data_IF_434585681785
#
_entry.id   IF_434585681785
#
_cell.length_a   1.000
_cell.length_b   1.000
_cell.length_c   1.000
_cell.angle_alpha   90.00
_cell.angle_beta   90.00
_cell.angle_gamma   90.00
#
_symmetry.space_group_name_H-M   'P 1'
#
loop_
_entity.id
_entity.type
_entity.pdbx_description
1 polymer ?
#
# COMPACT_ATOMS: atom_id res chain seq x y z
N UNK A 1 35.45 -79.00 16.47
CA UNK A 1 34.98 -78.68 15.61
C UNK A 1 33.15 -79.11 16.57
N UNK A 2 33.10 -77.54 17.45
CA UNK A 2 31.81 -77.45 17.97
C UNK A 2 30.70 -77.13 17.21
N UNK A 3 29.45 -78.08 17.36
CA UNK A 3 28.62 -78.16 16.58
C UNK A 3 27.90 -77.14 16.85
N UNK A 4 27.59 -76.17 15.40
CA UNK A 4 26.81 -74.86 15.51
C UNK A 4 25.26 -75.59 15.76
N UNK A 5 24.72 -76.44 15.41
CA UNK A 5 23.59 -76.85 16.08
C UNK A 5 23.28 -77.17 17.84
N UNK A 6 24.34 -76.85 18.40
CA UNK A 6 24.03 -77.10 19.78
C UNK A 6 23.54 -75.84 20.62
N UNK A 7 23.98 -74.18 19.57
CA UNK A 7 23.34 -73.08 19.93
C UNK A 7 21.84 -72.93 20.06
N UNK A 8 21.72 -73.02 18.31
CA UNK A 8 20.30 -73.40 18.27
C UNK A 8 19.40 -74.44 19.31
N UNK A 9 19.72 -75.72 19.53
CA UNK A 9 19.25 -76.83 20.18
C UNK A 9 19.40 -75.90 21.68
N UNK A 10 20.10 -74.99 22.16
CA UNK A 10 19.94 -74.44 23.10
C UNK A 10 18.74 -73.22 23.77
N UNK A 11 19.00 -72.58 22.70
CA UNK A 11 18.19 -71.77 22.48
C UNK A 11 16.44 -72.52 22.26
N UNK A 12 16.44 -73.56 21.90
CA UNK A 12 15.19 -74.00 21.22
C UNK A 12 14.64 -74.47 22.47
N UNK A 13 15.63 -75.60 23.18
CA UNK A 13 15.23 -76.13 24.85
C UNK A 13 14.85 -75.62 26.08
N UNK A 14 15.45 -73.94 25.46
CA UNK A 14 15.31 -72.69 26.67
C UNK A 14 13.88 -72.09 26.11
N UNK A 15 12.73 -72.46 24.90
CA UNK A 15 11.91 -71.71 24.55
C UNK A 15 10.85 -72.64 24.38
N UNK A 16 11.48 -74.05 24.58
CA UNK A 16 10.85 -75.31 24.20
C UNK A 16 9.06 -75.10 24.84
N UNK A 17 8.51 -74.64 26.31
CA UNK A 17 7.44 -74.20 26.72
C UNK A 17 6.60 -72.83 26.95
N UNK A 18 7.52 -72.30 26.12
CA UNK A 18 7.16 -70.84 26.26
C UNK A 18 6.55 -70.33 24.82
N UNK A 19 6.73 -71.28 23.81
CA UNK A 19 5.84 -70.88 22.88
C UNK A 19 4.42 -70.33 22.69
N UNK A 20 3.96 -69.77 22.31
CA UNK A 20 2.59 -68.97 22.51
C UNK A 20 2.13 -70.13 21.55
N UNK A 21 0.53 -71.44 21.85
CA UNK A 21 0.58 -72.42 21.20
C UNK A 21 -0.77 -71.90 21.23
N UNK A 22 -1.09 -70.86 21.65
CA UNK A 22 -2.86 -70.28 20.98
C UNK A 22 -3.40 -69.40 20.20
N UNK A 23 -4.27 -69.98 19.42
CA UNK A 23 -4.65 -69.43 18.09
C UNK A 23 -5.18 -67.89 18.25
N UNK A 24 -4.49 -67.22 17.18
CA UNK A 24 -5.04 -65.53 17.41
C UNK A 24 -6.10 -65.10 17.25
N UNK A 25 -6.90 -64.84 17.98
CA UNK A 25 -7.86 -64.10 17.91
C UNK A 25 -8.69 -64.10 15.90
N UNK A 26 -9.47 -64.93 15.94
CA UNK A 26 -10.04 -64.41 14.71
C UNK A 26 -10.21 -63.22 14.14
N UNK A 27 -10.50 -62.60 14.80
CA UNK A 27 -11.04 -60.62 14.47
C UNK A 27 -10.04 -59.67 14.66
N UNK A 28 -8.90 -60.65 14.97
CA UNK A 28 -7.48 -59.67 14.68
C UNK A 28 -7.12 -59.04 13.38
N UNK A 29 -7.48 -60.05 12.35
CA UNK A 29 -7.17 -59.68 10.92
C UNK A 29 -7.96 -57.96 10.68
N UNK A 30 -9.37 -57.97 11.51
CA UNK A 30 -10.30 -57.18 11.27
C UNK A 30 -9.75 -55.60 12.05
N UNK A 31 -9.22 -56.37 13.30
CA UNK A 31 -8.60 -55.12 14.09
C UNK A 31 -7.70 -54.31 13.50
N UNK A 32 -6.48 -55.24 12.34
CA UNK A 32 -5.47 -54.94 11.74
C UNK A 32 -5.49 -53.67 10.57
N UNK A 33 -7.05 -54.09 9.98
CA UNK A 33 -7.84 -53.74 8.64
C UNK A 33 -8.45 -52.67 9.49
N UNK A 34 -9.11 -52.46 10.03
CA UNK A 34 -9.63 -51.31 10.63
C UNK A 34 -8.50 -49.96 11.33
N UNK A 35 -7.32 -50.61 11.94
CA UNK A 35 -6.38 -49.78 12.56
C UNK A 35 -5.26 -49.09 11.08
N UNK A 36 -5.25 -50.18 9.93
CA UNK A 36 -4.68 -49.46 8.87
C UNK A 36 -5.68 -48.25 8.09
N UNK A 37 -6.99 -48.47 8.35
CA UNK A 37 -7.89 -47.69 7.63
C UNK A 37 -7.94 -46.17 8.20
N UNK A 38 -7.68 -46.32 9.79
CA UNK A 38 -7.78 -45.27 10.73
C UNK A 38 -6.69 -44.42 10.54
N UNK A 39 -6.38 -43.94 9.36
CA UNK A 39 -5.27 -42.87 9.24
C UNK A 39 -5.52 -41.64 9.46
N UNK A 40 -5.86 -41.05 10.76
CA UNK A 40 -6.14 -39.95 11.58
C UNK A 40 -5.35 -38.84 10.48
N UNK A 41 -5.79 -37.59 9.87
CA UNK A 41 -4.79 -36.84 8.98
C UNK A 41 -4.44 -35.96 10.90
N UNK A 42 -2.90 -35.91 10.62
CA UNK A 42 -2.41 -34.99 11.73
C UNK A 42 -3.00 -33.58 10.75
N UNK A 43 -3.75 -32.74 12.09
CA UNK A 43 -4.14 -31.54 11.69
C UNK A 43 -2.68 -30.49 11.53
N UNK A 44 -2.60 -30.19 10.76
CA UNK A 44 -0.99 -29.10 10.59
C UNK A 44 -2.05 -27.95 11.18
N UNK A 45 -1.37 -27.48 12.44
CA UNK A 45 -1.38 -26.02 13.41
C UNK A 45 -0.97 -24.91 12.46
N UNK A 46 -1.58 -24.39 11.72
CA UNK A 46 -1.07 -23.02 10.66
C UNK A 46 -0.97 -22.31 11.84
N UNK A 47 -1.69 -21.68 12.73
CA UNK A 47 -2.07 -20.56 13.92
C UNK A 47 -0.43 -20.06 13.78
N UNK A 48 0.94 -20.70 14.12
CA UNK A 48 1.69 -20.54 14.35
C UNK A 48 2.70 -19.36 13.13
N UNK A 49 2.10 -20.03 12.22
CA UNK A 49 2.50 -19.39 10.83
C UNK A 49 1.68 -17.78 10.39
N UNK A 50 0.58 -18.31 10.31
CA UNK A 50 -0.36 -17.20 10.37
C UNK A 50 -0.40 -15.93 11.84
N UNK A 51 0.36 -16.45 12.39
CA UNK A 51 1.13 -15.20 13.83
C UNK A 51 2.53 -14.89 13.41
N UNK A 52 3.25 -15.51 12.62
CA UNK A 52 4.41 -15.23 11.73
C UNK A 52 3.87 -13.98 10.75
N UNK A 53 2.97 -14.64 9.75
CA UNK A 53 2.79 -13.77 8.19
C UNK A 53 2.35 -12.78 9.21
N UNK A 54 1.58 -12.17 10.28
CA UNK A 54 0.72 -10.96 10.87
C UNK A 54 2.08 -10.25 10.88
N UNK A 55 2.74 -10.71 11.56
CA UNK A 55 4.08 -9.95 12.27
C UNK A 55 4.98 -9.14 11.15
N UNK A 56 5.43 -10.23 9.95
CA UNK A 56 5.97 -9.49 8.74
C UNK A 56 5.37 -8.81 8.52
N UNK A 57 3.58 -8.89 7.69
CA UNK A 57 2.99 -7.84 7.04
C UNK A 57 3.30 -6.34 8.16
N UNK A 58 3.21 -6.26 9.22
CA UNK A 58 3.06 -5.53 10.43
C UNK A 58 4.46 -4.50 10.03
N UNK A 59 5.39 -5.13 9.83
CA UNK A 59 7.29 -4.78 10.10
C UNK A 59 7.24 -4.64 8.53
N UNK A 60 6.97 -5.46 7.39
CA UNK A 60 6.90 -4.81 5.99
C UNK A 60 5.99 -3.37 5.79
N UNK A 61 4.69 -3.26 6.34
CA UNK A 61 3.88 -2.04 6.61
C UNK A 61 5.05 -0.88 7.26
N UNK A 62 5.42 -1.13 7.88
CA UNK A 62 6.05 0.02 9.36
C UNK A 62 7.39 0.23 7.99
N UNK A 63 8.00 -0.90 7.72
CA UNK A 63 9.33 -0.24 6.88
C UNK A 63 9.20 0.63 6.16
N UNK A 64 7.70 0.21 5.28
CA UNK A 64 7.81 1.04 3.76
C UNK A 64 6.43 2.32 3.81
N UNK A 65 6.06 2.04 5.09
CA UNK A 65 5.34 3.09 5.37
C UNK A 65 6.19 4.45 5.51
N UNK A 66 6.73 5.08 5.30
CA UNK A 66 7.49 6.48 5.17
C UNK A 66 6.62 7.52 3.90
N UNK A 67 5.70 7.61 3.98
CA UNK A 67 5.26 8.66 3.18
C UNK A 67 4.76 10.01 4.11
N UNK A 68 5.19 10.29 5.05
CA UNK A 68 5.57 11.42 5.97
C UNK A 68 6.96 12.48 5.03
N UNK A 69 6.62 13.04 4.12
CA UNK A 69 6.81 14.20 4.12
C UNK A 69 6.88 15.21 4.48
N UNK A 70 8.34 15.30 5.50
CA UNK A 70 8.01 16.39 6.59
C UNK A 70 7.83 17.89 5.56
N UNK A 71 6.27 18.68 6.43
CA UNK A 71 6.10 19.52 5.81
C UNK A 71 7.62 20.23 5.36
N UNK A 72 7.89 20.62 4.33
CA UNK A 72 9.26 21.07 3.70
C UNK A 72 9.92 22.56 4.06
N UNK A 73 10.05 22.93 5.93
CA UNK A 73 10.74 23.63 6.13
C UNK A 73 11.81 24.07 5.83
N UNK A 74 11.16 25.27 5.40
CA UNK A 74 12.42 26.91 4.85
C UNK A 74 12.93 26.88 5.40
N UNK A 75 13.93 25.94 6.11
CA UNK A 75 14.80 26.66 7.11
C UNK A 75 15.59 27.87 7.05
N UNK A 76 15.96 28.01 5.67
CA UNK A 76 16.75 29.28 5.31
C UNK A 76 15.72 30.85 4.62
N UNK A 77 14.28 29.88 5.10
CA UNK A 77 13.51 31.78 4.50
C UNK A 77 12.47 32.41 6.05
N UNK A 78 12.62 33.50 5.65
CA UNK A 78 12.34 34.46 6.35
C UNK A 78 11.10 34.23 7.05
N UNK A 79 10.08 34.33 7.96
CA UNK A 79 9.13 34.57 8.63
C UNK A 79 8.01 34.98 7.41
N UNK A 80 8.56 35.73 6.88
CA UNK A 80 7.33 36.22 6.01
C UNK A 80 7.53 35.64 4.78
N UNK A 81 8.35 35.13 4.13
CA UNK A 81 8.69 33.81 2.71
C UNK A 81 7.60 32.39 3.05
N UNK A 82 7.66 32.41 4.45
CA UNK A 82 7.01 31.08 5.33
C UNK A 82 5.46 31.48 5.40
N UNK A 83 5.05 32.48 5.94
CA UNK A 83 3.66 32.72 5.66
C UNK A 83 3.47 33.23 4.61
N UNK A 84 3.93 33.71 3.18
CA UNK A 84 3.61 33.58 1.99
C UNK A 84 3.29 32.35 1.58
N UNK A 85 4.21 31.24 1.42
CA UNK A 85 4.17 29.84 0.91
C UNK A 85 3.08 29.28 1.82
N UNK A 86 2.54 29.58 3.29
CA UNK A 86 1.48 28.82 3.54
C UNK A 86 0.20 29.41 2.95
N UNK A 87 0.18 31.00 3.33
CA UNK A 87 -1.05 31.23 2.76
C UNK A 87 -1.25 30.93 1.19
N UNK A 88 -0.38 30.99 0.64
CA UNK A 88 -0.84 31.17 -1.26
C UNK A 88 -1.27 29.20 -1.38
N UNK A 89 -0.56 28.38 -0.62
CA UNK A 89 -0.58 27.07 -0.82
C UNK A 89 -2.19 27.08 -0.47
N UNK A 90 -2.52 27.33 0.95
CA UNK A 90 -3.99 27.24 1.14
C UNK A 90 -4.83 27.67 -0.03
N UNK A 91 -4.73 28.93 -0.34
CA UNK A 91 -5.24 29.35 -1.89
C UNK A 91 -5.43 28.19 -2.91
N UNK A 92 -4.16 27.92 -3.56
CA UNK A 92 -4.10 27.05 -4.20
C UNK A 92 -5.07 25.99 -4.37
N UNK A 93 -4.75 25.35 -3.13
CA UNK A 93 -5.79 24.05 -2.87
C UNK A 93 -6.85 24.38 -2.45
N UNK A 94 -7.70 25.40 -1.91
CA UNK A 94 -8.91 25.86 -2.37
C UNK A 94 -9.54 25.73 -3.11
N UNK A 95 -8.82 26.65 -4.62
CA UNK A 95 -8.96 26.68 -6.03
C UNK A 95 -9.23 25.63 -6.61
N UNK A 96 -8.18 24.26 -6.65
CA UNK A 96 -8.25 23.16 -7.10
C UNK A 96 -9.45 22.09 -6.46
N UNK A 97 -9.48 22.62 -5.06
CA UNK A 97 -11.16 21.77 -4.91
C UNK A 97 -12.73 22.22 -5.44
N UNK A 98 -12.19 23.79 -5.36
CA UNK A 98 -13.29 23.92 -6.24
C UNK A 98 -13.58 23.80 -7.90
N UNK A 99 -12.26 23.27 -8.50
CA UNK A 99 -12.16 22.89 -9.83
C UNK A 99 -12.31 21.66 -9.89
N UNK A 100 -11.83 20.92 -8.84
CA UNK A 100 -12.51 19.12 -8.86
C UNK A 100 -14.11 18.95 -8.67
N UNK A 101 -14.86 20.24 -7.86
CA UNK A 101 -16.17 20.14 -7.91
C UNK A 101 -16.95 20.23 -8.53
N UNK A 102 -16.94 20.94 -9.90
CA UNK A 102 -16.70 21.31 -11.20
C UNK A 102 -16.63 20.03 -12.11
N UNK A 103 -16.59 18.79 -11.58
CA UNK A 103 -15.94 17.52 -12.29
C UNK A 103 -17.86 17.19 -13.21
N UNK A 104 -17.50 16.84 -14.38
CA UNK A 104 -18.94 16.50 -15.05
C UNK A 104 -18.43 15.82 -16.37
N UNK A 105 -18.74 14.77 -17.28
CA UNK A 105 -18.49 14.35 -18.18
C UNK A 105 -18.16 15.66 -19.53
N UNK A 106 -18.86 16.67 -19.08
CA UNK A 106 -18.41 17.74 -20.20
C UNK A 106 -17.06 18.56 -19.75
N UNK A 107 -16.93 18.82 -18.97
CA UNK A 107 -15.81 19.49 -17.78
C UNK A 107 -14.39 18.73 -17.68
N UNK A 108 -14.45 17.32 -18.04
CA UNK A 108 -13.63 16.66 -17.74
C UNK A 108 -12.16 16.78 -18.14
N UNK A 109 -12.43 17.25 -20.18
CA UNK A 109 -10.76 16.81 -20.59
C UNK A 109 -10.43 18.28 -20.03
N UNK A 110 -10.85 19.48 -19.71
CA UNK A 110 -10.51 20.89 -18.96
C UNK A 110 -9.73 21.04 -17.67
N UNK A 111 -10.75 19.52 -17.14
CA UNK A 111 -10.19 19.55 -15.81
C UNK A 111 -8.73 19.27 -15.76
N UNK A 112 -8.95 17.86 -16.60
CA UNK A 112 -7.67 17.11 -17.01
C UNK A 112 -6.19 17.86 -17.17
N UNK A 113 -6.89 18.55 -18.26
CA UNK A 113 -5.59 19.31 -18.92
C UNK A 113 -5.02 20.54 -17.95
N UNK A 114 -6.18 20.95 -16.94
CA UNK A 114 -5.62 22.19 -16.00
C UNK A 114 -5.21 21.35 -14.53
N UNK A 115 -5.25 20.04 -14.36
CA UNK A 115 -4.45 19.36 -13.45
C UNK A 115 -3.00 19.10 -13.86
N UNK A 116 -3.02 18.70 -15.38
CA UNK A 116 -1.94 18.25 -15.96
C UNK A 116 -0.51 19.38 -15.87
N UNK A 117 -0.95 20.94 -15.92
CA UNK A 117 -0.52 21.75 -16.17
C UNK A 117 -0.33 22.31 -14.64
N UNK A 118 -1.23 21.86 -13.25
CA UNK A 118 -0.83 22.13 -12.10
C UNK A 118 0.42 21.43 -11.90
N UNK A 119 0.52 20.56 -12.26
CA UNK A 119 1.69 19.34 -12.21
C UNK A 119 3.43 19.64 -12.70
N UNK A 120 3.07 20.50 -13.63
CA UNK A 120 4.50 21.19 -13.99
C UNK A 120 4.24 22.64 -13.17
N UNK A 121 4.07 23.05 -13.14
CA UNK A 121 3.91 24.27 -12.14
C UNK A 121 4.50 24.17 -10.58
N UNK A 122 4.11 23.45 -9.66
CA UNK A 122 4.15 22.37 -8.53
C UNK A 122 5.73 22.02 -8.97
N UNK A 123 6.06 20.79 -10.42
CA UNK A 123 7.23 20.45 -10.64
C UNK A 123 8.50 22.40 -10.27
N UNK A 124 7.98 23.42 -10.87
CA UNK A 124 8.99 24.12 -11.17
C UNK A 124 9.49 25.13 -9.77
N UNK A 125 7.78 25.07 -9.09
CA UNK A 125 8.32 25.72 -7.25
C UNK A 125 9.56 24.67 -7.01
N UNK A 126 8.68 23.78 -7.09
CA UNK A 126 9.97 22.58 -6.18
C UNK A 126 11.43 23.00 -6.49
N UNK A 127 11.53 23.29 -7.56
CA UNK A 127 13.38 23.98 -8.13
C UNK A 127 13.47 25.17 -7.30
N UNK A 128 12.48 26.05 -7.14
CA UNK A 128 12.10 27.45 -6.62
C UNK A 128 12.85 26.78 -4.87
N UNK A 129 11.73 26.43 -4.58
CA UNK A 129 12.33 25.97 -3.09
C UNK A 129 13.68 25.05 -2.44
N UNK A 130 13.86 24.40 -3.59
CA UNK A 130 15.10 23.83 -3.49
C UNK A 130 16.47 24.93 -3.50
N UNK A 131 16.19 25.90 -4.19
CA UNK A 131 17.22 27.19 -4.42
C UNK A 131 17.05 27.91 -3.35
N UNK A 132 15.96 28.18 -2.76
CA UNK A 132 16.01 29.02 -1.13
C UNK A 132 16.70 27.61 0.06
N UNK A 133 16.75 26.94 -0.40
CA UNK A 133 17.33 25.83 0.92
C UNK A 133 18.65 25.61 0.27
N UNK A 134 19.56 25.80 -0.25
CA UNK A 134 20.70 25.40 -1.01
C UNK A 134 21.27 26.83 -0.75
N UNK A 135 20.92 28.03 -0.89
CA UNK A 135 21.59 29.26 -1.75
C UNK A 135 20.98 30.05 -0.36
N UNK A 136 20.16 29.87 0.67
CA UNK A 136 19.42 31.20 1.05
C UNK A 136 18.39 31.84 0.34
N UNK A 137 17.25 32.60 0.70
CA UNK A 137 16.58 33.56 0.43
C UNK A 137 17.46 35.07 -0.34
N UNK A 138 17.15 34.89 -1.16
CA UNK A 138 17.38 36.49 -1.83
C UNK A 138 16.38 37.15 -3.27
N UNK A 139 16.03 38.26 -3.16
CA UNK A 139 15.24 39.11 -3.70
C UNK A 139 14.74 38.31 -5.39
N UNK A 140 15.96 37.84 -5.82
CA UNK A 140 15.59 37.49 -7.11
C UNK A 140 14.66 35.67 -6.87
N UNK A 141 15.23 34.78 -5.71
CA UNK A 141 14.89 33.41 -5.59
C UNK A 141 13.41 34.21 -4.97
N UNK A 142 13.11 35.29 -4.25
CA UNK A 142 11.61 35.53 -3.42
C UNK A 142 10.62 36.19 -4.97
N UNK A 143 11.19 36.72 -5.71
CA UNK A 143 10.17 37.06 -6.81
C UNK A 143 9.63 36.01 -7.68
N UNK A 144 10.85 34.89 -7.80
CA UNK A 144 10.22 33.65 -8.93
C UNK A 144 9.15 33.35 -8.22
N UNK A 145 9.46 32.99 -6.40
CA UNK A 145 8.65 32.08 -5.56
C UNK A 145 6.82 32.68 -5.95
N UNK A 146 7.14 34.05 -5.71
CA UNK A 146 6.10 34.75 -5.56
C UNK A 146 4.78 34.91 -6.94
N UNK A 147 5.88 35.17 -7.90
CA UNK A 147 5.46 35.00 -9.56
C UNK A 147 4.76 33.29 -10.10
N UNK A 148 5.60 32.86 -9.57
CA UNK A 148 4.83 31.39 -9.55
C UNK A 148 3.97 30.88 -8.96
N UNK A 149 3.99 31.51 -7.78
CA UNK A 149 2.08 31.08 -7.19
C UNK A 149 1.23 32.36 -7.64
N UNK A 150 1.61 33.55 -7.87
CA UNK A 150 0.58 34.34 -8.35
C UNK A 150 -0.13 33.42 -10.31
N UNK A 151 1.06 33.45 -10.85
CA UNK A 151 0.70 32.27 -11.67
C UNK A 151 -0.36 31.36 -11.79
N UNK A 152 0.07 30.07 -10.74
CA UNK A 152 -0.75 28.93 -10.51
C UNK A 152 -2.51 29.71 -10.25
N UNK A 153 -2.71 30.23 -9.14
CA UNK A 153 -4.06 31.17 -9.00
C UNK A 153 -4.67 31.62 -10.07
N UNK A 154 -3.77 32.49 -10.86
CA UNK A 154 -4.62 32.76 -11.83
C UNK A 154 -4.76 32.42 -13.44
N UNK A 155 -4.31 30.66 -13.02
CA UNK A 155 -4.71 30.06 -14.16
C UNK A 155 -5.55 29.13 -13.41
N UNK A 156 -5.63 28.83 -12.50
CA UNK A 156 -7.28 28.35 -11.67
C UNK A 156 -7.97 28.82 -11.86
N UNK A 157 -8.14 29.73 -11.52
CA UNK A 157 -9.05 31.21 -11.85
C UNK A 157 -9.58 30.90 -12.99
N UNK A 158 -8.69 31.18 -14.34
CA UNK A 158 -9.03 31.44 -15.32
C UNK A 158 -9.84 30.00 -16.03
N UNK A 159 -9.75 28.85 -15.69
CA UNK A 159 -9.38 27.65 -15.81
C UNK A 159 -11.27 27.51 -15.13
N UNK A 160 -11.34 27.73 -13.99
CA UNK A 160 -12.82 27.80 -13.63
C UNK A 160 -13.92 28.67 -14.14
N UNK A 161 -13.28 29.79 -14.52
CA UNK A 161 -14.32 30.86 -15.17
C UNK A 161 -14.62 30.75 -16.56
N UNK A 162 -13.52 29.65 -17.30
CA UNK A 162 -14.25 28.72 -18.52
C UNK A 162 -14.76 27.89 -18.59
N UNK A 163 -14.99 27.13 -17.03
CA UNK A 163 -16.14 26.26 -17.04
C UNK A 163 -17.26 27.25 -16.81
N UNK A 164 -17.37 28.17 -15.86
CA UNK A 164 -18.31 28.56 -15.68
C UNK A 164 -19.63 29.56 -17.07
N UNK A 165 -18.27 29.94 -17.65
CA UNK A 165 -18.78 30.51 -19.06
C UNK A 165 -19.37 29.62 -20.21
N UNK A 166 -19.02 28.33 -20.08
CA UNK A 166 -19.54 27.10 -20.84
C UNK A 166 -20.64 26.45 -20.29
N UNK A 167 -20.43 26.48 -18.91
CA UNK A 167 -22.01 26.22 -18.39
C UNK A 167 -23.18 26.70 -18.81
N UNK A 168 -23.24 27.95 -18.77
CA UNK A 168 -24.28 29.41 -19.03
C UNK A 168 -24.12 29.26 -20.31
N UNK A 169 -23.80 29.21 -21.40
CA UNK A 169 -23.76 29.15 -22.44
C UNK A 169 -24.85 27.63 -22.98
N UNK A 170 -24.38 27.20 -22.48
CA UNK A 170 -25.56 25.67 -22.58
C UNK A 170 -27.15 25.85 -21.87
N UNK A 171 -27.38 26.72 -20.98
CA UNK A 171 -28.40 26.53 -20.49
C UNK A 171 -29.14 27.99 -21.30
N UNK A 172 -28.71 29.05 -21.51
CA UNK A 172 -29.33 29.96 -22.45
C UNK A 172 -29.71 29.35 -24.12
N UNK A 173 -28.87 28.37 -24.27
CA UNK A 173 -29.23 27.67 -26.01
C UNK A 173 -30.63 26.74 -25.44
N UNK A 174 -30.53 26.29 -24.28
CA UNK A 174 -31.74 25.38 -24.31
C UNK A 174 -33.35 26.22 -23.78
N UNK A 175 -33.44 27.51 -23.53
CA UNK A 175 -34.84 28.29 -23.40
C UNK A 175 -35.24 28.99 -24.92
N UNK A 176 -34.14 28.60 -26.01
CA UNK A 176 -35.34 28.96 -27.43
C UNK A 176 -35.86 28.65 -28.19
N UNK A 177 -36.32 27.25 -27.68
CA UNK A 177 -36.88 26.12 -28.35
C UNK A 177 -38.51 26.00 -27.58
N UNK A 178 -39.18 27.30 -27.41
CA UNK A 178 -40.31 26.99 -27.39
C UNK A 178 -40.95 27.76 -28.67
#
# INVERSE_FOLDING_TARGET
>A
MKKENDDLDQLFSKFENQWDIHEMNPDHQIDFLDKLNNKKPRKKNYAGWAIAASIAVLLGISLFYNNNEKPKELKFASQETKRTDSIFNILIENELVKLKEKNSPENEQIINDALKQMKVFDADYEKIIKEVQKNGENKQIIYAMISNLQTRISFLQTVLQRIEENENLKNTSNEKTL
#
